data_IF_309822990227
#
_entry.id   IF_309822990227
#
_cell.length_a   1.000
_cell.length_b   1.000
_cell.length_c   1.000
_cell.angle_alpha   90.00
_cell.angle_beta   90.00
_cell.angle_gamma   90.00
#
_symmetry.space_group_name_H-M   'P 1'
#
loop_
_entity.id
_entity.type
_entity.pdbx_description
1 polymer ?
#
# COMPACT_ATOMS: atom_id res chain seq x y z
N UNK A 1 6.78 1.76 -69.87
CA UNK A 1 7.43 2.09 -69.02
C UNK A 1 6.72 2.09 -67.58
N UNK A 2 6.09 0.97 -66.63
CA UNK A 2 5.34 1.85 -65.35
C UNK A 2 6.51 1.14 -64.64
N UNK A 3 6.71 1.86 -63.87
CA UNK A 3 7.62 1.79 -62.38
C UNK A 3 6.67 1.14 -61.26
N UNK A 4 6.39 0.05 -60.74
CA UNK A 4 5.77 -0.61 -59.45
C UNK A 4 6.74 -0.42 -58.43
N UNK A 5 6.18 0.85 -58.35
CA UNK A 5 7.26 1.14 -56.51
C UNK A 5 6.30 0.34 -55.49
N UNK A 6 7.15 -1.05 -54.88
CA UNK A 6 7.13 -1.96 -53.94
C UNK A 6 6.80 -0.75 -52.56
N UNK A 7 6.09 -0.69 -51.90
CA UNK A 7 6.45 -0.22 -50.21
C UNK A 7 6.85 -1.30 -49.81
N UNK A 8 7.75 -1.53 -49.34
CA UNK A 8 8.58 -2.71 -48.19
C UNK A 8 7.83 -2.06 -46.82
N UNK A 9 6.94 -2.91 -46.25
CA UNK A 9 5.68 -2.61 -45.03
C UNK A 9 6.94 -2.71 -44.20
N UNK A 10 7.82 -2.01 -43.03
CA UNK A 10 8.85 -3.03 -42.47
C UNK A 10 7.49 -3.36 -41.11
N UNK A 11 7.17 -4.33 -40.68
CA UNK A 11 6.68 -5.08 -39.63
C UNK A 11 7.68 -4.58 -38.89
N UNK A 12 7.62 -3.87 -37.73
CA UNK A 12 8.17 -3.58 -36.71
C UNK A 12 7.61 -4.19 -35.58
N UNK A 13 8.46 -5.76 -35.53
CA UNK A 13 8.51 -6.88 -34.23
C UNK A 13 8.84 -5.48 -33.36
N UNK A 14 7.56 -5.34 -32.13
CA UNK A 14 7.85 -5.09 -31.20
C UNK A 14 8.11 -6.02 -30.49
N UNK A 15 9.97 -5.81 -30.04
CA UNK A 15 10.70 -7.04 -28.68
C UNK A 15 9.52 -6.85 -27.65
N UNK A 16 8.01 -7.53 -27.74
CA UNK A 16 7.96 -7.35 -25.90
C UNK A 16 8.86 -8.34 -25.22
N UNK A 17 9.74 -7.76 -24.13
CA UNK A 17 10.61 -8.19 -23.80
C UNK A 17 9.91 -8.80 -22.91
N UNK A 18 9.96 -10.28 -22.04
CA UNK A 18 8.67 -10.88 -21.61
C UNK A 18 9.71 -10.17 -20.44
N UNK A 19 8.88 -9.39 -19.03
CA UNK A 19 8.83 -8.92 -18.10
C UNK A 19 9.42 -10.11 -17.26
N UNK A 20 10.20 -10.25 -16.23
CA UNK A 20 11.03 -11.39 -15.32
C UNK A 20 9.72 -11.06 -14.05
N UNK A 21 9.12 -12.38 -13.43
CA UNK A 21 8.59 -12.26 -12.20
C UNK A 21 9.50 -12.59 -10.96
N UNK A 22 9.56 -11.81 -10.10
CA UNK A 22 9.63 -12.49 -8.92
C UNK A 22 8.28 -13.28 -8.14
N UNK A 23 8.45 -14.45 -8.40
CA UNK A 23 8.41 -15.02 -7.21
C UNK A 23 8.59 -15.70 -5.74
N UNK A 24 7.06 -15.12 -4.86
CA UNK A 24 7.32 -15.21 -3.76
C UNK A 24 6.12 -15.83 -2.81
N UNK A 25 6.15 -16.51 -1.71
CA UNK A 25 5.62 -17.56 -1.04
C UNK A 25 5.12 -16.87 0.85
N UNK A 26 3.96 -16.44 0.76
CA UNK A 26 3.85 -16.34 2.20
C UNK A 26 2.92 -17.22 2.89
N UNK A 27 3.17 -17.96 4.28
CA UNK A 27 2.31 -19.09 4.17
C UNK A 27 2.34 -19.92 3.16
N UNK A 28 0.89 -20.42 2.93
CA UNK A 28 0.70 -21.39 2.04
C UNK A 28 -0.03 -20.49 0.19
N UNK A 29 -0.07 -19.10 0.06
CA UNK A 29 0.06 -18.67 -1.01
C UNK A 29 1.10 -17.98 -1.38
N UNK A 30 1.05 -18.75 -3.03
CA UNK A 30 2.14 -18.20 -3.87
C UNK A 30 1.84 -16.92 -4.83
N UNK A 31 2.64 -15.82 -5.07
CA UNK A 31 2.44 -15.25 -6.00
C UNK A 31 3.25 -14.79 -6.59
N UNK A 32 3.45 -14.45 -8.13
CA UNK A 32 4.42 -14.10 -9.16
C UNK A 32 4.35 -12.37 -9.95
N UNK A 33 4.66 -11.74 -8.94
CA UNK A 33 4.45 -10.26 -9.24
C UNK A 33 6.01 -10.20 -10.52
N UNK A 34 5.33 -8.61 -11.32
CA UNK A 34 6.29 -8.18 -12.42
C UNK A 34 7.55 -7.97 -10.96
N UNK A 35 9.09 -8.16 -11.89
CA UNK A 35 10.28 -7.77 -11.08
C UNK A 35 10.65 -6.02 -10.90
N UNK A 36 9.43 -5.59 -12.13
CA UNK A 36 9.90 -3.48 -11.52
C UNK A 36 9.18 -3.09 -10.46
N UNK A 37 8.13 -4.46 -10.01
CA UNK A 37 6.86 -4.05 -8.73
C UNK A 37 7.90 -4.25 -7.04
N UNK A 38 9.42 -5.11 -7.68
CA UNK A 38 9.98 -4.96 -6.55
C UNK A 38 11.48 -3.92 -6.82
N UNK A 39 11.22 -3.07 -5.17
CA UNK A 39 12.49 -2.27 -4.82
C UNK A 39 13.73 -2.80 -5.29
N UNK A 40 14.39 -1.83 -5.81
CA UNK A 40 15.99 -2.26 -6.68
C UNK A 40 16.94 -1.74 -5.21
N UNK A 41 17.13 -2.86 -4.25
CA UNK A 41 17.75 -3.30 -2.93
C UNK A 41 19.05 -3.54 -3.17
N UNK A 42 19.45 -3.05 -4.20
CA UNK A 42 21.34 -3.69 -5.06
C UNK A 42 22.09 -2.75 -3.51
N UNK A 43 21.86 -1.52 -3.63
CA UNK A 43 22.44 -0.62 -2.59
C UNK A 43 22.31 -0.98 -1.35
N UNK A 44 21.61 -1.08 -0.86
CA UNK A 44 20.98 -1.65 0.67
C UNK A 44 21.62 -3.43 1.43
N UNK A 45 21.65 -4.33 -0.57
CA UNK A 45 22.09 -5.32 0.07
C UNK A 45 24.09 -5.05 0.21
N UNK A 46 24.09 -4.36 -0.51
CA UNK A 46 25.79 -3.64 -0.44
C UNK A 46 26.30 -3.50 0.88
N UNK A 47 25.18 -2.28 1.41
CA UNK A 47 25.42 -1.77 2.74
C UNK A 47 25.11 -3.24 3.73
N UNK A 48 24.43 -4.17 3.76
CA UNK A 48 23.98 -4.73 5.23
C UNK A 48 24.75 -6.13 4.85
N UNK A 49 25.46 -6.38 3.74
CA UNK A 49 26.06 -7.41 3.47
C UNK A 49 27.37 -7.77 4.75
N UNK A 50 28.06 -6.95 5.02
CA UNK A 50 28.53 -7.00 6.29
C UNK A 50 28.13 -7.57 7.95
N UNK A 51 26.84 -7.63 7.71
CA UNK A 51 26.33 -7.72 8.96
C UNK A 51 24.89 -8.79 8.53
N UNK A 52 25.03 -9.25 7.36
CA UNK A 52 23.20 -10.20 6.70
C UNK A 52 23.26 -11.11 7.43
N UNK A 53 24.59 -11.91 8.48
CA UNK A 53 24.58 -13.28 9.18
C UNK A 53 23.48 -12.68 10.55
N UNK A 54 23.75 -11.82 10.69
CA UNK A 54 23.35 -11.30 12.67
C UNK A 54 21.52 -10.63 11.60
N UNK A 55 21.12 -10.28 10.37
CA UNK A 55 19.51 -9.84 10.75
C UNK A 55 19.13 -11.19 10.61
N UNK A 56 18.09 -11.28 11.27
CA UNK A 56 17.07 -11.84 11.40
C UNK A 56 16.80 -12.24 9.48
N UNK A 57 16.35 -13.65 9.14
CA UNK A 57 16.02 -14.06 7.56
C UNK A 57 14.39 -13.26 7.97
N UNK A 58 13.92 -12.62 6.62
CA UNK A 58 12.78 -11.99 6.04
C UNK A 58 11.83 -12.68 5.97
N UNK A 59 12.21 -14.35 6.09
CA UNK A 59 11.44 -15.04 5.87
C UNK A 59 9.84 -14.67 6.48
N UNK A 60 9.03 -14.43 5.86
CA UNK A 60 7.19 -14.25 5.36
C UNK A 60 7.25 -12.64 5.35
N UNK A 61 7.99 -11.76 4.97
CA UNK A 61 7.96 -10.28 4.44
C UNK A 61 8.34 -10.07 3.22
N UNK A 62 7.49 -9.30 2.29
CA UNK A 62 8.14 -9.08 0.71
C UNK A 62 7.43 -7.39 0.79
N UNK A 63 8.04 -6.22 0.36
CA UNK A 63 8.21 -5.40 0.18
C UNK A 63 7.84 -5.02 -1.55
N UNK A 64 6.63 -4.63 -1.58
CA UNK A 64 6.18 -4.63 -3.09
C UNK A 64 5.52 -2.89 -3.41
N UNK A 65 6.14 -2.70 -4.73
CA UNK A 65 5.85 -1.52 -4.71
C UNK A 65 4.83 -1.39 -6.03
N UNK A 66 3.82 -0.46 -5.96
CA UNK A 66 2.94 -0.90 -7.03
C UNK A 66 2.38 0.86 -7.61
N UNK A 67 2.84 0.67 -9.23
CA UNK A 67 3.39 2.14 -9.74
C UNK A 67 1.82 2.50 -10.00
N UNK A 68 1.51 3.95 -9.50
CA UNK A 68 0.09 5.14 -9.69
C UNK A 68 -0.67 4.40 -11.11
N UNK A 69 0.21 4.33 -12.07
CA UNK A 69 -0.32 3.74 -13.49
C UNK A 69 -1.26 2.69 -13.36
N UNK A 70 -0.47 1.64 -12.53
CA UNK A 70 -1.76 0.42 -12.89
C UNK A 70 -2.63 0.46 -12.09
N UNK A 71 -2.80 0.82 -10.82
CA UNK A 71 -3.73 1.44 -10.06
C UNK A 71 -4.92 2.64 -10.35
N UNK A 72 -4.58 3.49 -11.42
CA UNK A 72 -5.08 4.70 -12.65
C UNK A 72 -6.06 3.64 -13.27
N UNK A 73 -5.29 2.41 -13.60
CA UNK A 73 -5.98 2.08 -15.18
C UNK A 73 -7.19 0.96 -14.63
N UNK A 74 -7.43 0.97 -13.05
CA UNK A 74 -8.14 -0.11 -12.57
C UNK A 74 -9.47 0.73 -11.65
N UNK A 75 -9.19 1.80 -11.68
CA UNK A 75 -9.52 3.14 -10.46
C UNK A 75 -9.78 4.18 -11.21
N UNK A 76 -10.69 4.35 -11.24
CA UNK A 76 -11.27 6.16 -12.32
C UNK A 76 -11.45 6.80 -11.05
N UNK A 77 -10.56 8.39 -11.04
CA UNK A 77 -10.47 9.50 -10.06
C UNK A 77 -9.14 9.09 -9.52
N UNK A 78 -8.58 7.97 -9.04
CA UNK A 78 -7.36 8.18 -9.04
C UNK A 78 -6.25 9.24 -9.44
N UNK A 79 -5.53 9.66 -8.31
CA UNK A 79 -4.80 10.58 -8.68
C UNK A 79 -2.86 10.06 -9.20
N UNK A 80 -2.47 10.93 -10.23
CA UNK A 80 -0.88 10.06 -10.24
C UNK A 80 0.16 10.92 -9.49
N UNK A 81 -0.25 12.10 -9.17
CA UNK A 81 0.51 12.85 -8.75
C UNK A 81 -0.54 14.11 -7.74
N UNK A 82 -0.25 14.73 -7.00
CA UNK A 82 -0.68 16.02 -6.04
C UNK A 82 0.58 17.08 -6.19
N UNK A 83 0.22 18.01 -5.99
CA UNK A 83 0.89 19.59 -5.00
C UNK A 83 1.22 19.14 -3.86
N UNK A 84 1.80 19.29 -2.80
CA UNK A 84 2.16 19.21 -1.45
C UNK A 84 1.61 20.92 -1.22
N UNK A 85 1.55 20.71 0.27
CA UNK A 85 1.72 21.97 0.96
C UNK A 85 3.16 22.88 0.58
N UNK A 86 3.98 22.71 0.50
CA UNK A 86 5.36 23.47 0.00
C UNK A 86 5.10 23.64 -1.58
N UNK A 87 4.41 23.39 -2.40
CA UNK A 87 4.61 23.14 -3.89
C UNK A 87 5.30 22.08 -4.47
N UNK A 88 5.35 21.45 -4.16
CA UNK A 88 6.13 20.03 -4.68
C UNK A 88 5.58 19.37 -5.44
N UNK A 89 5.69 19.02 -6.39
CA UNK A 89 4.27 17.45 -7.20
C UNK A 89 5.26 16.51 -6.81
N UNK A 90 4.22 15.69 -5.56
CA UNK A 90 4.35 14.42 -5.34
C UNK A 90 3.70 13.56 -6.19
N UNK A 91 4.26 12.67 -6.63
CA UNK A 91 3.52 10.90 -7.55
C UNK A 91 3.47 10.32 -6.45
N UNK A 92 2.21 9.89 -6.83
CA UNK A 92 1.43 8.73 -5.82
C UNK A 92 2.72 7.43 -6.03
N UNK A 93 2.41 6.31 -5.50
CA UNK A 93 2.89 5.51 -5.48
C UNK A 93 2.19 4.82 -4.16
N UNK A 94 1.59 2.97 -4.31
CA UNK A 94 1.54 2.18 -3.48
C UNK A 94 2.88 1.63 -2.93
N UNK A 95 3.62 2.29 -2.51
CA UNK A 95 4.54 1.08 -1.48
C UNK A 95 4.26 0.26 -0.35
N UNK A 96 4.08 -1.19 -0.12
CA UNK A 96 3.73 -1.86 0.73
C UNK A 96 4.45 -3.09 1.24
N UNK A 97 4.35 -3.38 2.08
CA UNK A 97 4.92 -4.80 2.91
C UNK A 97 3.98 -5.76 2.78
N UNK A 98 4.23 -6.61 2.09
CA UNK A 98 3.25 -7.87 2.19
C UNK A 98 3.65 -9.42 3.40
N UNK A 99 3.18 -9.42 3.90
CA UNK A 99 3.23 -10.25 5.09
C UNK A 99 2.42 -11.38 5.22
N UNK A 100 3.13 -12.65 5.51
CA UNK A 100 2.38 -13.99 5.81
C UNK A 100 1.26 -13.78 7.15
N UNK A 101 -0.26 -14.08 6.70
CA UNK A 101 -1.03 -13.62 7.61
C UNK A 101 -0.79 -14.13 9.37
N UNK A 102 -0.18 -15.53 8.93
CA UNK A 102 0.17 -16.37 10.73
C UNK A 102 1.10 -15.29 11.00
N UNK A 103 1.85 -14.26 10.52
CA UNK A 103 2.64 -13.12 11.48
C UNK A 103 1.75 -11.57 12.01
N UNK A 104 0.88 -11.78 11.53
CA UNK A 104 0.50 -10.71 11.57
C UNK A 104 -1.15 -10.30 12.44
N UNK A 105 -1.00 -9.72 13.81
CA UNK A 105 -2.71 -9.56 14.05
C UNK A 105 -3.37 -8.12 13.38
N UNK A 106 -4.00 -8.46 12.18
CA UNK A 106 -4.60 -7.03 10.57
C UNK A 106 -5.73 -5.97 12.19
N UNK A 107 -6.56 -6.71 12.75
CA UNK A 107 -7.03 -5.91 13.92
C UNK A 107 -6.58 -4.88 15.11
N UNK A 108 -5.01 -5.10 15.04
CA UNK A 108 -4.18 -4.56 15.97
C UNK A 108 -4.51 -3.14 16.26
N UNK A 109 -4.20 -2.36 14.88
CA UNK A 109 -4.03 -0.95 14.57
C UNK A 109 -5.76 -0.60 15.33
N UNK A 110 -6.75 -1.24 14.91
CA UNK A 110 -8.15 -1.09 15.41
C UNK A 110 -8.54 -1.15 16.52
N UNK A 111 -8.17 -2.61 17.48
CA UNK A 111 -7.65 -2.48 18.49
C UNK A 111 -7.29 -1.50 19.43
N UNK A 112 -5.97 -1.00 18.93
CA UNK A 112 -5.63 -0.18 19.39
C UNK A 112 -5.82 1.43 20.00
N UNK A 113 -6.49 1.74 18.67
CA UNK A 113 -7.61 3.00 18.60
C UNK A 113 -8.59 2.97 19.44
N UNK A 114 -9.74 1.73 19.03
CA UNK A 114 -10.85 1.64 20.31
C UNK A 114 -10.85 1.78 21.57
N UNK A 115 -9.40 1.20 22.08
CA UNK A 115 -9.04 1.24 23.25
C UNK A 115 -8.13 2.46 23.82
N UNK A 116 -8.23 3.11 23.05
CA UNK A 116 -7.16 4.51 23.48
C UNK A 116 -7.29 4.50 24.83
N UNK A 117 -8.55 4.79 25.37
CA UNK A 117 -8.60 5.36 27.19
C UNK A 117 -7.92 4.58 27.76
N UNK A 118 -7.45 2.97 27.81
CA UNK A 118 -7.61 1.96 28.19
C UNK A 118 -6.14 2.01 28.10
N UNK A 119 -5.07 2.07 27.33
CA UNK A 119 -3.89 2.12 26.96
C UNK A 119 -2.99 3.43 27.25
N UNK A 120 -3.73 4.51 27.45
CA UNK A 120 -3.17 5.70 27.30
C UNK A 120 -3.56 7.17 28.12
N UNK A 121 -2.61 7.84 28.91
CA UNK A 121 -2.58 8.58 29.75
C UNK A 121 -3.37 10.02 28.92
N UNK A 122 -2.94 9.98 27.95
CA UNK A 122 -3.22 11.31 27.39
C UNK A 122 -3.80 11.15 25.74
N UNK A 123 -4.94 11.59 25.52
CA UNK A 123 -5.80 11.22 24.04
C UNK A 123 -6.35 12.66 23.80
N UNK A 124 -6.40 12.68 22.29
CA UNK A 124 -7.02 13.88 22.04
C UNK A 124 -7.87 13.49 20.75
N UNK A 125 -8.88 13.99 20.57
CA UNK A 125 -9.92 13.85 19.38
C UNK A 125 -10.54 14.42 18.90
N UNK A 126 -10.34 14.81 17.20
CA UNK A 126 -10.53 15.92 16.46
C UNK A 126 -11.24 15.56 15.52
N UNK A 127 -11.88 16.41 14.71
CA UNK A 127 -12.97 15.81 13.39
C UNK A 127 -11.21 16.62 12.77
N UNK A 128 -11.52 15.59 11.64
CA UNK A 128 -10.84 16.10 10.37
C UNK A 128 -10.57 17.32 9.60
N UNK A 129 -10.12 18.16 9.02
CA UNK A 129 -10.15 19.59 8.21
C UNK A 129 -10.74 19.19 7.04
N UNK A 130 -10.78 17.97 6.37
CA UNK A 130 -10.57 17.95 5.30
C UNK A 130 -11.43 16.55 4.78
N UNK A 131 -11.72 15.93 5.81
CA UNK A 131 -12.44 14.19 5.73
C UNK A 131 -13.56 14.04 6.56
N UNK A 132 -14.24 13.35 6.63
CA UNK A 132 -15.83 13.26 7.35
C UNK A 132 -15.21 12.81 8.52
N UNK A 133 -14.37 12.46 8.77
CA UNK A 133 -13.70 11.58 10.16
C UNK A 133 -13.30 12.27 11.37
N UNK A 134 -12.96 11.24 12.05
CA UNK A 134 -12.27 12.21 13.74
C UNK A 134 -10.54 11.33 13.27
N UNK A 135 -9.90 12.26 13.81
CA UNK A 135 -8.50 12.35 14.29
C UNK A 135 -7.94 11.50 15.79
N UNK A 136 -7.48 10.82 16.28
CA UNK A 136 -7.23 10.36 16.96
C UNK A 136 -5.61 9.74 17.63
N UNK A 137 -5.10 10.60 18.54
CA UNK A 137 -3.55 10.96 18.28
C UNK A 137 -3.14 11.20 19.82
N UNK A 138 -1.85 10.64 20.26
CA UNK A 138 -1.49 10.91 21.68
C UNK A 138 -0.94 12.02 21.77
N UNK A 139 -0.52 12.56 20.59
CA UNK A 139 1.49 14.07 20.54
C UNK A 139 0.69 14.35 19.58
N UNK A 140 1.21 15.97 19.20
CA UNK A 140 1.44 16.96 18.92
C UNK A 140 2.67 17.42 18.19
N UNK A 141 3.75 16.90 17.02
CA UNK A 141 5.13 17.38 17.17
C UNK A 141 6.04 16.08 17.12
N UNK A 142 7.25 16.36 16.24
CA UNK A 142 7.32 16.72 14.89
C UNK A 142 6.84 15.38 13.84
N UNK A 143 6.05 14.20 14.53
CA UNK A 143 5.95 13.53 13.65
C UNK A 143 4.60 13.54 14.64
N UNK A 144 3.37 13.79 13.29
CA UNK A 144 1.74 13.90 13.67
C UNK A 144 1.42 12.39 12.79
N UNK A 145 1.41 11.45 13.40
CA UNK A 145 0.87 10.52 13.59
C UNK A 145 -0.81 10.14 14.37
N UNK A 146 -1.56 10.03 13.38
CA UNK A 146 -2.88 9.45 14.09
C UNK A 146 -3.73 8.22 13.48
N UNK A 147 -4.48 7.83 14.50
CA UNK A 147 -5.35 7.12 14.30
C UNK A 147 -6.73 8.17 13.16
N UNK A 148 -7.50 7.13 11.96
CA UNK A 148 -8.05 7.89 11.28
C UNK A 148 -9.45 6.96 11.40
N UNK A 149 -10.74 7.42 11.70
CA UNK A 149 -12.29 6.60 12.26
C UNK A 149 -13.03 7.29 12.14
N UNK A 150 -14.33 6.77 12.01
CA UNK A 150 -15.61 7.29 11.46
C UNK A 150 -16.40 8.14 12.76
N UNK A 151 -16.41 7.32 14.18
CA UNK A 151 -16.69 8.05 15.01
C UNK A 151 -15.65 8.22 16.32
N UNK A 152 -15.81 9.22 17.15
CA UNK A 152 -14.48 9.47 18.23
C UNK A 152 -15.15 7.96 19.47
N UNK A 153 -13.52 7.50 19.39
CA UNK A 153 -13.82 6.48 20.44
C UNK A 153 -14.72 6.71 21.66
N UNK A 154 -15.02 5.50 22.71
CA UNK A 154 -15.67 6.28 23.61
C UNK A 154 -14.85 6.08 24.62
N UNK A 155 -14.81 6.46 25.88
CA UNK A 155 -13.88 5.74 26.78
C UNK A 155 -14.14 4.48 27.55
N UNK A 156 -15.09 3.93 27.36
CA UNK A 156 -15.73 2.60 27.99
C UNK A 156 -16.27 2.17 27.10
N UNK A 157 -15.97 1.42 25.96
CA UNK A 157 -16.94 0.63 24.76
C UNK A 157 -17.43 -0.49 25.21
N UNK A 158 -18.92 -0.36 25.49
CA UNK A 158 -19.24 -1.31 26.03
C UNK A 158 -20.04 -2.33 24.78
N UNK A 159 -19.28 -2.08 23.61
CA UNK A 159 -19.83 -2.73 22.31
C UNK A 159 -18.28 -2.84 21.51
N UNK A 160 -18.79 -4.38 20.49
CA UNK A 160 -17.35 -4.59 19.76
C UNK A 160 -17.68 -3.59 18.77
N UNK A 161 -16.58 -3.44 18.16
CA UNK A 161 -15.49 -2.22 16.90
C UNK A 161 -16.69 -2.36 15.96
N UNK A 162 -17.35 -1.71 15.23
CA UNK A 162 -17.79 -1.26 14.16
C UNK A 162 -17.18 -2.18 12.86
N UNK A 163 -17.52 -2.96 12.19
CA UNK A 163 -16.24 -3.39 10.93
C UNK A 163 -15.54 -2.31 9.97
N UNK A 164 -16.49 -1.68 9.64
CA UNK A 164 -15.87 0.04 9.24
C UNK A 164 -15.54 1.33 9.79
N UNK A 165 -15.49 0.97 11.50
CA UNK A 165 -15.34 1.97 11.69
C UNK A 165 -14.13 2.22 11.91
N UNK A 166 -13.05 1.19 11.60
CA UNK A 166 -11.43 2.52 11.68
C UNK A 166 -11.65 2.45 10.09
N UNK A 167 -10.60 3.30 9.57
CA UNK A 167 -9.77 4.17 8.45
C UNK A 167 -8.79 3.50 7.92
N UNK A 168 -8.12 3.64 8.68
CA UNK A 168 -6.29 3.60 8.80
C UNK A 168 -5.47 4.37 9.76
N UNK A 169 -4.37 3.80 9.61
CA UNK A 169 -2.94 4.87 10.50
C UNK A 169 -2.53 5.81 9.83
N UNK A 170 -2.26 6.78 10.11
CA UNK A 170 -2.33 7.75 8.97
C UNK A 170 -0.96 8.60 9.92
N UNK A 171 0.11 9.13 8.84
CA UNK A 171 0.97 10.05 9.12
C UNK A 171 0.70 11.06 7.80
N UNK A 172 1.58 12.44 8.74
CA UNK A 172 1.96 13.21 7.88
C UNK A 172 3.77 13.55 7.57
N UNK A 173 4.12 14.20 6.29
CA UNK A 173 5.16 14.40 6.09
C UNK A 173 5.16 15.30 5.09
N UNK A 174 5.99 16.58 5.35
CA UNK A 174 6.23 17.51 3.63
C UNK A 174 5.32 18.03 3.77
N UNK A 175 4.10 18.55 4.26
CA UNK A 175 3.11 19.03 3.90
C UNK A 175 1.92 18.19 2.78
N UNK A 176 1.94 16.99 2.87
CA UNK A 176 0.83 15.99 2.61
C UNK A 176 1.14 14.62 3.56
N UNK A 177 -0.13 13.93 4.01
CA UNK A 177 -0.38 12.50 4.54
C UNK A 177 -0.96 11.65 4.07
N UNK A 178 -0.65 10.13 4.12
CA UNK A 178 -0.94 9.37 3.79
C UNK A 178 -1.41 8.34 5.02
N UNK A 179 -2.59 7.42 5.04
CA UNK A 179 -2.84 6.76 5.35
C UNK A 179 -2.33 5.09 5.31
N UNK A 180 -1.99 4.48 6.30
CA UNK A 180 -1.96 3.04 5.81
C UNK A 180 -3.32 2.13 5.80
N UNK A 181 -3.50 1.20 4.36
CA UNK A 181 -4.55 0.68 4.29
C UNK A 181 -4.12 -0.88 4.55
N UNK A 182 -5.09 -1.56 4.45
CA UNK A 182 -4.93 -3.25 4.21
C UNK A 182 -5.55 -3.96 3.84
N UNK A 183 -5.34 -4.96 2.64
CA UNK A 183 -5.63 -5.81 1.87
C UNK A 183 -5.47 -7.18 2.78
N UNK A 184 -6.12 -8.29 2.79
CA UNK A 184 -6.07 -9.71 3.08
C UNK A 184 -6.72 -10.28 1.63
N UNK A 185 -5.69 -11.13 1.00
CA UNK A 185 -5.69 -12.01 -0.10
C UNK A 185 -5.23 -13.18 0.18
N UNK A 186 -6.15 -14.60 0.83
CA UNK A 186 -6.12 -15.44 1.44
C UNK A 186 -4.57 -15.15 2.35
N UNK A 187 -3.94 -16.08 2.22
CA UNK A 187 -2.62 -15.94 3.16
C UNK A 187 -1.85 -15.00 3.46
N UNK A 188 -2.14 -14.31 2.76
CA UNK A 188 -1.71 -12.64 2.50
C UNK A 188 -1.89 -11.43 2.93
N UNK A 189 -1.27 -11.10 4.38
CA UNK A 189 -2.09 -9.16 4.43
C UNK A 189 -0.59 -8.48 3.87
N UNK A 190 -1.69 -7.26 3.22
CA UNK A 190 -0.84 -6.50 2.27
C UNK A 190 -1.16 -5.14 2.97
N UNK A 191 -0.59 -4.29 3.97
CA UNK A 191 -0.04 -2.90 4.11
C UNK A 191 0.56 -2.06 3.31
N UNK A 192 -0.24 -1.30 2.84
CA UNK A 192 0.17 -0.23 1.78
C UNK A 192 -0.51 1.32 2.22
N UNK A 193 0.96 1.97 1.78
CA UNK A 193 0.06 3.89 1.81
C UNK A 193 -0.96 4.53 1.05
N UNK A 194 -1.98 4.86 1.29
CA UNK A 194 -2.89 5.35 0.01
C UNK A 194 -3.01 7.55 0.56
N UNK A 195 -2.54 7.83 -0.16
CA UNK A 195 -2.55 9.23 -0.09
C UNK A 195 -4.08 9.89 0.40
N UNK A 196 -3.91 10.88 1.18
CA UNK A 196 -4.98 11.76 1.70
C UNK A 196 -6.01 12.07 0.48
N UNK A 197 -5.55 12.32 -0.91
CA UNK A 197 -6.33 12.91 -2.19
C UNK A 197 -7.32 11.88 -2.63
N UNK A 198 -7.15 10.53 -2.31
CA UNK A 198 -7.63 9.39 -2.76
C UNK A 198 -8.01 8.35 -1.60
N UNK A 199 -8.10 9.01 -0.30
CA UNK A 199 -8.76 8.03 0.64
C UNK A 199 -10.16 8.22 -0.15
N UNK A 200 -10.93 9.31 -0.19
CA UNK A 200 -12.24 8.42 -0.86
C UNK A 200 -12.66 7.43 -2.02
N UNK A 201 -11.29 6.86 -2.50
CA UNK A 201 -11.43 5.88 -3.17
C UNK A 201 -10.81 4.65 -2.94
N UNK A 202 -10.54 4.45 -1.49
CA UNK A 202 -10.07 3.66 -0.88
C UNK A 202 -10.40 2.14 -0.86
N UNK A 203 -11.89 2.04 -0.93
CA UNK A 203 -12.45 0.75 -1.79
C UNK A 203 -12.46 0.01 -2.70
N UNK A 204 -12.40 1.03 -3.98
CA UNK A 204 -11.86 0.82 -5.26
C UNK A 204 -10.39 0.13 -5.07
N UNK A 205 -9.60 1.19 -4.56
CA UNK A 205 -8.18 0.87 -4.30
C UNK A 205 -7.94 -0.60 -3.76
N UNK A 206 -8.50 -0.94 -2.77
CA UNK A 206 -8.82 -2.10 -1.80
C UNK A 206 -8.53 -3.28 -2.89
N UNK A 207 -9.73 -3.32 -3.74
CA UNK A 207 -10.20 -4.07 -4.97
C UNK A 207 -9.27 -3.89 -6.03
N UNK A 208 -9.10 -2.78 -6.63
CA UNK A 208 -8.05 -3.30 -7.34
C UNK A 208 -6.45 -3.83 -6.93
N UNK A 209 -5.92 -3.57 -6.10
CA UNK A 209 -5.04 -4.24 -5.16
C UNK A 209 -5.50 -5.78 -5.35
N UNK A 210 -6.56 -6.34 -4.82
CA UNK A 210 -6.80 -7.83 -4.59
C UNK A 210 -6.82 -8.25 -5.94
N UNK A 211 -7.26 -7.44 -7.00
CA UNK A 211 -7.35 -7.96 -8.76
C UNK A 211 -5.72 -8.18 -8.76
N UNK A 212 -4.97 -7.46 -8.30
CA UNK A 212 -3.49 -7.76 -9.25
C UNK A 212 -3.01 -8.58 -8.43
N UNK A 213 -3.22 -8.84 -6.58
CA UNK A 213 -2.47 -10.02 -6.46
C UNK A 213 -3.21 -11.16 -6.80
N UNK A 214 -4.21 -11.55 -7.14
CA UNK A 214 -5.19 -12.77 -7.69
C UNK A 214 -4.10 -12.83 -9.19
N UNK A 215 -4.17 -11.99 -10.03
CA UNK A 215 -3.50 -11.80 -11.31
C UNK A 215 -2.45 -12.57 -11.35
N UNK A 216 -1.54 -11.72 -10.05
CA UNK A 216 -0.21 -12.20 -9.68
C UNK A 216 -0.05 -14.06 -9.49
N UNK A 217 -1.15 -14.33 -8.66
CA UNK A 217 -1.36 -16.16 -7.94
C UNK A 217 -1.46 -16.88 -9.31
N UNK A 218 -2.08 -16.26 -10.16
CA UNK A 218 -2.19 -17.22 -11.80
C UNK A 218 -1.36 -17.00 -12.47
N UNK A 219 -0.62 -16.75 -12.33
CA UNK A 219 0.64 -15.98 -13.39
C UNK A 219 1.86 -17.08 -12.36
N UNK A 220 1.60 -17.42 -11.73
CA UNK A 220 2.92 -18.55 -11.27
C UNK A 220 2.16 -20.16 -11.25
N UNK A 221 0.97 -20.37 -11.66
CA UNK A 221 0.69 -21.73 -12.36
C UNK A 221 1.13 -21.55 -14.13
N UNK A 222 1.15 -20.21 -14.34
CA UNK A 222 1.52 -20.64 -16.13
C UNK A 222 3.45 -20.80 -16.04
N UNK A 223 3.58 -20.54 -14.91
CA UNK A 223 5.18 -20.30 -15.13
C UNK A 223 5.85 -21.81 -14.74
#
# INVERSE_FOLDING_TARGET
>A
MKFYLFILVIFSSQVTYAESLRKVRLDDTKICYPSSFSPDSSFMKAFLAPIADELDSSDGQELIYIPAQNIKAKVSGYTLSHINSNGVDFEHELMGLAYASSQINPNGMAEAAWNVYDKRDTVYVEKDPSLPFYRVYEYHEPLFMWHLVRSAPLKNPGKAIPSDWYIGHCSESAGSFSCKQTINFESIFYEYELQAHDLHLRSEVSEAVKSLFKEWKQNCEKS
#
